data_IF_675826205366
#
_entry.id   IF_675826205366
#
_cell.length_a   1.000
_cell.length_b   1.000
_cell.length_c   1.000
_cell.angle_alpha   90.00
_cell.angle_beta   90.00
_cell.angle_gamma   90.00
#
_symmetry.space_group_name_H-M   'P 1'
#
loop_
_entity.id
_entity.type
_entity.pdbx_description
1 polymer ?
#
# COMPACT_ATOMS: atom_id res chain seq x y z
N UNK A 1 16.47 6.16 -18.35
CA UNK A 1 15.70 7.03 -18.43
C UNK A 1 14.36 6.85 -17.88
N UNK A 2 13.40 5.82 -18.08
CA UNK A 2 12.09 5.36 -17.69
C UNK A 2 12.62 5.11 -16.02
N UNK A 3 13.39 4.87 -15.37
CA UNK A 3 13.30 4.39 -13.78
C UNK A 3 13.28 5.45 -13.12
N UNK A 4 13.88 6.76 -13.25
CA UNK A 4 13.73 7.77 -12.80
C UNK A 4 12.35 8.33 -12.64
N UNK A 5 11.78 8.57 -13.81
CA UNK A 5 10.22 8.98 -13.90
C UNK A 5 9.30 8.35 -13.13
N UNK A 6 9.69 7.01 -13.18
CA UNK A 6 9.01 5.90 -11.78
C UNK A 6 9.19 6.42 -10.51
N UNK A 7 10.33 6.63 -10.21
CA UNK A 7 10.53 6.91 -8.46
C UNK A 7 9.69 8.80 -8.18
N UNK A 8 9.76 9.61 -8.94
CA UNK A 8 9.03 10.64 -9.26
C UNK A 8 7.70 10.46 -9.22
N UNK A 9 7.41 9.51 -10.43
CA UNK A 9 5.63 8.93 -10.33
C UNK A 9 5.54 8.46 -8.88
N UNK A 10 6.53 7.54 -7.80
CA UNK A 10 6.42 7.00 -6.92
C UNK A 10 5.49 7.82 -5.83
N UNK A 11 6.29 9.30 -5.52
CA UNK A 11 5.22 10.18 -4.37
C UNK A 11 3.60 10.13 -4.76
N UNK A 12 3.40 10.65 -5.56
CA UNK A 12 1.86 10.37 -6.00
C UNK A 12 1.11 9.46 -6.03
N UNK A 13 1.35 8.48 -6.40
CA UNK A 13 0.66 7.28 -6.07
C UNK A 13 0.96 6.96 -5.08
N UNK A 14 1.95 7.02 -4.12
CA UNK A 14 1.74 6.76 -2.43
C UNK A 14 1.04 7.08 -1.60
N UNK A 15 0.87 9.30 -2.22
CA UNK A 15 -0.42 9.72 -1.48
C UNK A 15 -2.43 9.32 -1.80
N UNK A 16 -2.03 8.91 -2.81
CA UNK A 16 -3.62 8.47 -3.94
C UNK A 16 -3.56 6.80 -3.00
N UNK A 17 -2.55 5.98 -2.73
CA UNK A 17 -2.62 4.51 -1.89
C UNK A 17 -2.98 4.96 -1.00
N UNK A 18 -2.35 5.76 -0.17
CA UNK A 18 -2.91 5.85 1.35
C UNK A 18 -4.79 6.56 1.32
N UNK A 19 -4.98 7.41 0.64
CA UNK A 19 -6.85 7.66 0.50
C UNK A 19 -7.34 7.15 0.25
N UNK A 20 -7.21 5.93 -0.90
CA UNK A 20 -7.84 4.63 -1.16
C UNK A 20 -7.65 3.81 -0.09
N UNK A 21 -6.38 3.68 0.96
CA UNK A 21 -6.76 2.81 1.88
C UNK A 21 -7.79 3.59 3.18
N UNK A 22 -7.63 4.42 3.09
CA UNK A 22 -8.58 5.74 4.16
C UNK A 22 -9.95 5.28 3.86
N UNK A 23 -10.56 5.35 2.58
CA UNK A 23 -11.54 4.60 2.07
C UNK A 23 -12.26 3.49 2.83
N UNK A 24 -11.35 2.29 2.09
CA UNK A 24 -11.60 1.41 2.43
C UNK A 24 -11.95 0.76 4.07
N UNK A 25 -11.16 1.33 4.58
CA UNK A 25 -10.83 1.48 6.04
C UNK A 25 -11.96 1.82 6.74
N UNK A 26 -12.57 3.04 5.78
CA UNK A 26 -13.87 3.42 6.39
C UNK A 26 -15.10 2.61 6.48
N UNK A 27 -15.26 2.19 4.83
CA UNK A 27 -16.01 0.99 4.52
C UNK A 27 -16.37 -0.12 5.16
N UNK A 28 -15.29 -0.73 5.72
CA UNK A 28 -14.93 -1.58 6.46
C UNK A 28 -15.26 -1.81 8.06
N UNK A 29 -14.86 -0.51 8.47
CA UNK A 29 -14.89 -0.75 9.74
C UNK A 29 -15.87 -0.80 11.03
N UNK A 30 -17.18 -0.88 10.44
CA UNK A 30 -18.36 -1.32 10.96
C UNK A 30 -18.13 -3.26 10.97
N UNK A 31 -17.52 -3.91 10.10
CA UNK A 31 -17.75 -5.17 9.90
C UNK A 31 -16.34 -5.71 10.30
N UNK A 32 -14.98 -4.68 10.63
CA UNK A 32 -13.79 -5.30 11.37
C UNK A 32 -14.25 -5.01 13.19
N UNK A 33 -14.97 -3.85 13.03
CA UNK A 33 -14.79 -3.29 14.72
C UNK A 33 -13.86 -2.27 14.82
N UNK A 34 -13.35 -1.88 13.63
CA UNK A 34 -12.53 -0.64 13.92
C UNK A 34 -12.96 0.49 13.48
N UNK A 35 -12.86 1.81 14.64
CA UNK A 35 -13.18 2.92 14.37
C UNK A 35 -12.47 3.51 12.99
N UNK A 36 -13.21 4.13 12.37
CA UNK A 36 -12.69 4.61 11.21
C UNK A 36 -11.49 5.33 11.30
N UNK A 37 -10.11 5.79 10.46
CA UNK A 37 -8.79 6.01 11.40
C UNK A 37 -8.74 7.22 10.43
N UNK A 38 -8.07 8.02 10.18
CA UNK A 38 -7.96 10.03 9.73
C UNK A 38 -6.58 9.54 8.73
N UNK A 39 -6.63 10.57 7.46
CA UNK A 39 -5.67 10.18 6.61
C UNK A 39 -4.33 9.88 7.02
N UNK A 40 -3.79 10.57 8.14
CA UNK A 40 -2.68 10.08 8.81
C UNK A 40 -1.92 8.87 9.46
N UNK A 41 -2.96 8.34 9.95
CA UNK A 41 -2.64 6.54 10.47
C UNK A 41 -3.05 5.87 9.04
N UNK A 42 -4.02 6.61 7.65
CA UNK A 42 -3.74 5.52 6.77
C UNK A 42 -2.32 5.57 5.81
N UNK A 43 -1.96 6.56 6.00
CA UNK A 43 -0.27 6.87 5.47
C UNK A 43 0.29 5.91 6.21
N UNK A 44 0.12 5.95 7.48
CA UNK A 44 1.36 4.96 8.55
C UNK A 44 0.54 3.30 8.22
N UNK A 45 -0.49 2.94 7.60
CA UNK A 45 -1.00 1.94 7.58
C UNK A 45 -0.29 1.55 6.11
N UNK A 46 -0.74 2.23 5.41
CA UNK A 46 0.57 2.44 3.68
C UNK A 46 1.59 2.01 3.77
N UNK A 47 2.30 2.52 4.98
CA UNK A 47 3.64 2.18 4.43
C UNK A 47 3.77 0.66 4.94
N UNK A 48 3.03 0.74 6.29
CA UNK A 48 2.99 -0.59 6.50
C UNK A 48 2.77 -1.92 5.65
N UNK A 49 1.90 -1.64 4.73
CA UNK A 49 1.48 -2.51 3.76
C UNK A 49 2.75 -2.85 2.95
N UNK A 50 3.59 -1.48 2.53
CA UNK A 50 4.62 -1.75 1.50
C UNK A 50 5.55 -2.62 2.06
N UNK A 51 5.68 -2.20 3.37
CA UNK A 51 6.84 -2.99 3.54
C UNK A 51 6.78 -4.87 4.07
N UNK A 52 5.64 -4.63 4.56
CA UNK A 52 4.87 -6.22 4.84
C UNK A 52 4.85 -7.04 3.63
N UNK A 53 4.28 -6.49 2.24
CA UNK A 53 4.19 -7.04 0.78
C UNK A 53 5.75 -7.13 0.34
N UNK A 54 6.61 -6.04 0.19
CA UNK A 54 7.55 -6.53 -0.48
C UNK A 54 8.10 -7.39 -0.42
N UNK A 55 8.94 -8.39 0.47
CA UNK A 55 9.25 -9.30 0.89
C UNK A 55 8.35 -10.51 0.37
N UNK A 56 7.20 -10.42 0.36
CA UNK A 56 6.40 -11.60 0.18
C UNK A 56 6.08 -11.58 -1.37
N UNK A 57 6.12 -10.47 -2.41
CA UNK A 57 6.41 -10.27 -3.28
C UNK A 57 7.31 -10.87 -3.68
N UNK A 58 8.56 -10.65 -3.32
CA UNK A 58 10.15 -10.91 -3.40
C UNK A 58 10.26 -12.43 -3.84
N UNK A 59 9.08 -13.11 -3.14
CA UNK A 59 8.95 -14.40 -2.74
C UNK A 59 8.55 -15.32 -3.78
N UNK A 60 7.32 -14.37 -4.11
CA UNK A 60 6.22 -15.24 -5.20
C UNK A 60 7.37 -15.13 -6.46
N UNK A 61 7.73 -13.81 -6.69
CA UNK A 61 8.63 -13.59 -8.17
C UNK A 61 9.87 -14.36 -8.33
N UNK A 62 10.20 -14.63 -7.46
CA UNK A 62 11.65 -16.02 -7.29
C UNK A 62 10.99 -17.05 -7.65
N UNK A 63 9.65 -17.56 -7.18
CA UNK A 63 9.06 -18.87 -7.61
C UNK A 63 8.92 -19.40 -8.69
N UNK A 64 7.86 -17.90 -9.58
CA UNK A 64 7.44 -17.70 -10.62
C UNK A 64 8.92 -17.96 -11.93
N UNK A 65 9.87 -17.49 -11.67
CA UNK A 65 11.11 -17.05 -12.21
C UNK A 65 11.85 -18.81 -12.49
N UNK A 66 11.30 -19.91 -11.73
CA UNK A 66 11.62 -20.97 -11.54
C UNK A 66 11.54 -22.16 -12.64
N UNK A 67 10.04 -21.83 -12.54
CA UNK A 67 9.22 -22.27 -13.54
C UNK A 67 9.45 -22.24 -15.47
#
# INVERSE_FOLDING_TARGET
MGDFFGIVAAGPFFFVSAWVLMLFAGAVGTDVGIRPFGYITSMVVTIALWLTVAPAIGAIARAGRKS
#
